data_IF_002642007830
#
_entry.id   IF_002642007830
#
_cell.length_a   1.000
_cell.length_b   1.000
_cell.length_c   1.000
_cell.angle_alpha   90.00
_cell.angle_beta   90.00
_cell.angle_gamma   90.00
#
_symmetry.space_group_name_H-M   'P 1'
#
loop_
_entity.id
_entity.type
_entity.pdbx_description
1 polymer ?
#
# COMPACT_ATOMS: atom_id res chain seq x y z
N UNK A 1 5.74 5.60 0.68
CA UNK A 1 4.29 6.05 -0.17
C UNK A 1 3.09 5.54 1.13
N UNK A 2 3.52 5.04 2.16
CA UNK A 2 2.14 4.68 2.70
C UNK A 2 1.80 5.90 3.67
N UNK A 3 2.87 6.43 4.39
CA UNK A 3 2.63 7.60 5.04
C UNK A 3 2.61 8.72 4.29
N UNK A 4 2.28 8.93 2.86
CA UNK A 4 1.76 9.60 2.07
C UNK A 4 0.55 9.51 1.57
N UNK A 5 -0.17 8.26 1.35
CA UNK A 5 -1.43 7.96 1.46
C UNK A 5 -2.35 8.45 2.49
N UNK A 6 -1.67 7.71 4.02
CA UNK A 6 -2.10 8.39 5.18
C UNK A 6 -2.21 10.21 5.50
N UNK A 7 -1.68 10.51 5.01
CA UNK A 7 -1.20 12.30 5.27
C UNK A 7 -2.25 12.69 4.21
N UNK A 8 -2.56 12.17 2.92
CA UNK A 8 -3.66 12.70 2.34
C UNK A 8 -4.91 12.50 2.59
N UNK A 9 -4.95 11.02 3.49
CA UNK A 9 -6.33 11.03 3.58
C UNK A 9 -6.63 11.99 5.07
N UNK A 10 -5.45 11.91 5.97
CA UNK A 10 -6.35 12.16 7.03
C UNK A 10 -6.07 13.75 7.86
N UNK A 11 -5.51 14.92 6.53
CA UNK A 11 -5.12 16.26 6.58
C UNK A 11 -6.08 16.95 6.33
N UNK A 12 -7.35 16.08 5.33
CA UNK A 12 -8.33 16.77 5.45
C UNK A 12 -9.54 16.08 6.81
N UNK A 13 -9.56 15.13 7.07
CA UNK A 13 -9.85 14.42 8.22
C UNK A 13 -10.24 14.88 9.31
N UNK A 14 -11.69 14.86 10.21
CA UNK A 14 -11.93 15.54 11.51
C UNK A 14 -11.37 14.31 13.11
N UNK A 15 -11.55 13.35 12.62
CA UNK A 15 -11.58 12.19 13.03
C UNK A 15 -10.32 11.17 12.98
N UNK A 16 -9.76 10.71 14.38
CA UNK A 16 -8.51 10.05 14.41
C UNK A 16 -8.35 9.02 13.73
N UNK A 17 -6.96 8.96 13.26
CA UNK A 17 -6.32 7.55 12.35
C UNK A 17 -6.68 6.54 13.35
N UNK A 18 -6.94 6.22 14.46
CA UNK A 18 -6.67 4.96 15.21
C UNK A 18 -7.87 4.37 14.75
N UNK A 19 -9.41 5.23 14.75
CA UNK A 19 -10.63 4.96 14.69
C UNK A 19 -10.88 4.37 13.02
N UNK A 20 -9.53 4.54 12.55
CA UNK A 20 -9.73 3.99 11.07
C UNK A 20 -8.65 2.62 10.97
N UNK A 21 -7.81 2.35 11.74
CA UNK A 21 -6.73 1.30 11.49
C UNK A 21 -7.86 0.02 11.61
N UNK A 22 -7.27 -0.98 11.00
CA UNK A 22 -7.65 -2.90 11.43
C UNK A 22 -7.12 -2.76 12.46
N UNK A 23 -7.75 -3.91 13.73
CA UNK A 23 -7.27 -4.68 14.51
C UNK A 23 -7.33 -3.78 15.79
N UNK A 24 -6.66 -2.61 15.56
CA UNK A 24 -6.22 -1.98 16.34
C UNK A 24 -7.60 -0.62 16.74
N UNK A 25 -7.61 -0.10 15.57
CA UNK A 25 -8.97 0.57 15.99
C UNK A 25 -10.06 0.24 15.40
N UNK A 26 -11.19 0.71 14.79
CA UNK A 26 -12.56 0.33 14.74
C UNK A 26 -12.88 -0.11 13.42
N UNK A 27 -11.73 0.15 12.46
CA UNK A 27 -11.47 -0.28 11.25
C UNK A 27 -13.11 0.66 10.26
N UNK A 28 -12.88 1.96 11.15
CA UNK A 28 -13.93 2.67 10.62
C UNK A 28 -13.86 3.68 8.90
N UNK A 29 -14.84 3.56 7.68
CA UNK A 29 -14.51 3.98 6.64
C UNK A 29 -14.17 5.41 6.47
N UNK A 30 -13.24 5.94 5.47
CA UNK A 30 -12.83 7.15 5.70
C UNK A 30 -14.15 8.07 4.66
N UNK A 31 -14.57 9.08 5.77
CA UNK A 31 -15.37 9.60 5.58
C UNK A 31 -15.11 11.33 5.01
N UNK A 32 -14.17 11.82 4.70
CA UNK A 32 -13.75 12.83 4.14
C UNK A 32 -12.55 12.19 2.76
N UNK A 33 -13.09 13.09 1.91
CA UNK A 33 -12.59 13.04 0.70
C UNK A 33 -10.92 13.72 0.76
N UNK A 34 -9.98 13.23 0.45
CA UNK A 34 -8.62 13.27 0.89
C UNK A 34 -7.73 13.99 -0.41
N UNK A 35 -7.18 14.28 0.04
CA UNK A 35 -6.37 15.67 -0.73
C UNK A 35 -6.14 14.81 -1.55
N UNK A 36 -5.61 15.64 -3.11
CA UNK A 36 -4.96 15.17 -4.50
C UNK A 36 -3.88 14.36 -4.22
N UNK A 37 -3.26 13.14 -4.84
CA UNK A 37 -2.51 12.21 -4.24
C UNK A 37 -1.27 11.56 -5.52
N UNK A 38 -0.01 12.30 -5.72
CA UNK A 38 0.16 11.42 -6.82
C UNK A 38 1.83 10.66 -5.81
N UNK A 39 1.79 9.00 -6.29
CA UNK A 39 3.15 8.65 -5.43
C UNK A 39 4.04 8.23 -6.94
N UNK A 40 5.18 8.22 -6.35
CA UNK A 40 6.61 7.98 -6.87
C UNK A 40 7.05 7.04 -6.27
N UNK A 41 7.07 5.85 -7.33
CA UNK A 41 8.21 4.60 -6.04
C UNK A 41 9.56 4.74 -6.05
N UNK A 42 10.12 4.74 -5.25
CA UNK A 42 11.45 4.86 -5.40
C UNK A 42 12.52 3.08 -5.39
N UNK A 43 11.59 2.05 -5.03
CA UNK A 43 11.54 0.53 -4.79
C UNK A 43 11.12 -0.09 -5.81
N UNK A 44 11.63 -1.10 -6.30
CA UNK A 44 10.74 -2.41 -7.18
C UNK A 44 10.06 -3.27 -6.88
N UNK A 45 8.69 -3.65 -7.19
CA UNK A 45 8.36 -4.59 -6.31
C UNK A 45 7.33 -5.17 -5.31
N UNK A 46 6.84 -4.07 -4.19
CA UNK A 46 6.23 -3.72 -3.22
C UNK A 46 4.63 -3.35 -4.28
N UNK A 47 4.60 -2.59 -5.08
CA UNK A 47 3.19 -1.75 -5.69
C UNK A 47 2.55 -1.52 -4.90
N UNK A 48 3.22 -0.62 -3.92
CA UNK A 48 2.19 0.53 -2.95
C UNK A 48 1.71 1.02 -3.73
N UNK A 49 2.45 1.63 -4.91
CA UNK A 49 1.56 2.71 -5.86
C UNK A 49 0.12 2.76 -6.45
N UNK A 50 0.24 0.98 -6.61
CA UNK A 50 -1.15 0.60 -6.66
C UNK A 50 -2.05 0.61 -6.09
N UNK A 51 -1.85 0.20 -4.46
CA UNK A 51 -2.90 -0.26 -3.83
C UNK A 51 -3.97 0.33 -2.77
N UNK A 52 -5.15 0.07 -2.79
CA UNK A 52 -5.85 0.70 -1.84
C UNK A 52 -4.92 0.25 -0.04
N UNK A 53 -4.43 -0.03 0.27
CA UNK A 53 -3.67 -0.11 1.38
C UNK A 53 -2.39 1.04 1.42
N UNK A 54 -2.78 1.14 3.32
CA UNK A 54 -0.98 1.43 4.04
C UNK A 54 -0.89 0.77 5.04
N UNK A 55 -0.16 0.17 5.39
CA UNK A 55 0.59 -0.22 6.57
C UNK A 55 1.32 1.01 7.17
N UNK A 56 0.82 0.49 8.40
CA UNK A 56 1.17 1.61 9.78
C UNK A 56 1.85 0.63 10.78
N UNK A 57 3.07 1.54 11.21
CA UNK A 57 3.89 0.48 12.36
C UNK A 57 2.91 1.15 13.63
N UNK A 58 2.45 0.70 14.63
CA UNK A 58 2.38 1.04 15.93
C UNK A 58 2.61 0.22 17.07
N UNK A 59 3.53 0.74 17.16
CA UNK A 59 4.75 0.70 18.27
C UNK A 59 4.43 0.47 19.39
N UNK A 60 3.28 1.33 19.93
CA UNK A 60 2.39 0.52 21.51
C UNK A 60 1.51 -0.70 21.68
N UNK A 61 1.31 -1.02 19.77
CA UNK A 61 0.63 -2.34 20.04
C UNK A 61 1.68 -3.04 19.81
N UNK A 62 3.06 -3.02 19.46
CA UNK A 62 4.00 -3.93 18.64
C UNK A 62 3.62 -4.08 17.26
N UNK A 63 2.31 -3.80 16.47
CA UNK A 63 1.77 -4.97 15.33
C UNK A 63 2.12 -3.60 14.06
N UNK A 64 2.46 -4.18 12.81
CA UNK A 64 1.77 -3.43 11.94
C UNK A 64 0.22 -3.97 11.40
N UNK A 65 -0.08 -2.28 10.84
CA UNK A 65 -1.64 -2.74 10.42
C UNK A 65 -2.00 -1.99 9.49
N UNK A 66 -3.24 -2.40 9.13
CA UNK A 66 -3.87 -1.94 7.54
C UNK A 66 -4.60 -0.42 7.93
N UNK A 67 -4.48 0.38 7.30
CA UNK A 67 -5.77 1.13 6.41
C UNK A 67 -6.01 0.95 5.37
N UNK A 68 -7.36 0.38 5.14
CA UNK A 68 -7.88 -0.21 3.81
C UNK A 68 -9.05 1.12 3.62
N UNK A 69 -8.78 1.94 2.48
CA UNK A 69 -10.05 2.32 1.70
C UNK A 69 -9.67 2.85 0.27
N UNK A 70 -10.96 3.02 -0.30
CA UNK A 70 -10.52 3.48 -2.12
C UNK A 70 -9.73 4.40 -2.25
N UNK A 71 -10.04 5.58 -1.38
CA UNK A 71 -9.78 6.70 -1.20
C UNK A 71 -7.84 6.80 -0.66
N UNK A 72 -7.01 5.60 -0.68
CA UNK A 72 -5.79 5.46 -0.76
C UNK A 72 -5.50 5.04 -2.49
N UNK A 73 -6.05 4.57 -3.30
CA UNK A 73 -5.39 4.97 -4.66
C UNK A 73 -5.32 6.51 -5.22
N UNK A 74 -3.90 6.04 -5.25
CA UNK A 74 -3.31 7.55 -5.77
C UNK A 74 -4.34 8.00 -7.10
N UNK A 75 -4.19 9.29 -7.44
CA UNK A 75 -4.92 10.04 -8.37
C UNK A 75 -3.43 9.91 -9.84
N UNK A 76 -2.41 9.79 -9.52
CA UNK A 76 -1.16 9.38 -10.53
C UNK A 76 -0.50 8.26 -9.59
N UNK A 77 -0.28 7.41 -10.08
CA UNK A 77 1.43 6.92 -10.02
C UNK A 77 2.30 6.97 -11.14
N UNK A 78 3.33 7.65 -10.76
CA UNK A 78 4.67 8.01 -11.81
C UNK A 78 5.74 6.69 -11.66
N UNK A 79 5.84 5.98 -12.60
CA UNK A 79 6.83 4.62 -12.48
C UNK A 79 8.17 5.36 -13.29
N UNK A 80 8.86 5.88 -12.55
CA UNK A 80 10.80 5.90 -13.02
C UNK A 80 11.65 5.58 -12.82
N UNK A 81 11.75 4.16 -13.67
CA UNK A 81 12.80 3.02 -13.25
C UNK A 81 14.19 3.53 -12.68
N UNK A 82 14.82 5.00 -13.63
CA UNK A 82 15.89 5.75 -12.92
C UNK A 82 15.76 6.02 -11.58
N UNK A 83 14.88 5.99 -10.48
CA UNK A 83 14.82 6.54 -9.25
C UNK A 83 14.90 5.38 -8.39
N UNK A 84 15.28 4.20 -9.36
CA UNK A 84 15.64 2.83 -8.63
C UNK A 84 17.02 2.59 -8.62
N UNK A 85 17.84 2.93 -8.90
CA UNK A 85 18.94 2.91 -9.91
C UNK A 85 20.39 3.24 -8.57
N UNK A 86 19.67 4.01 -7.43
CA UNK A 86 20.53 4.01 -6.21
C UNK A 86 19.94 3.34 -5.01
N UNK A 87 18.71 2.51 -5.57
CA UNK A 87 18.12 1.62 -4.42
C UNK A 87 19.53 0.59 -3.36
N UNK A 88 19.64 0.50 -2.14
CA UNK A 88 20.40 -0.39 -1.69
C UNK A 88 19.98 -1.22 -1.52
N UNK A 89 21.33 -2.33 -2.10
CA UNK A 89 20.95 -3.69 -2.64
C UNK A 89 20.33 -4.82 -1.44
N UNK A 90 20.21 -4.59 -0.48
CA UNK A 90 19.07 -5.18 0.30
C UNK A 90 17.58 -4.84 0.32
N UNK A 91 17.44 -3.61 0.26
CA UNK A 91 16.39 -3.17 0.15
C UNK A 91 15.67 -3.45 -1.11
N UNK A 92 16.53 -3.67 -2.44
CA UNK A 92 16.42 -4.29 -3.58
C UNK A 92 15.24 -5.86 -3.55
N UNK A 93 16.35 -6.38 -2.56
CA UNK A 93 16.05 -7.62 -2.72
C UNK A 93 15.09 -8.56 -1.80
N UNK A 94 15.03 -7.98 -0.87
CA UNK A 94 13.70 -7.46 -0.09
C UNK A 94 12.59 -7.32 -1.00
N UNK A 95 12.56 -6.27 -1.82
CA UNK A 95 11.39 -5.75 -2.75
C UNK A 95 10.72 -6.41 -3.93
N UNK A 96 11.72 -7.26 -4.13
CA UNK A 96 12.00 -8.10 -5.16
C UNK A 96 11.42 -9.38 -4.44
N UNK A 97 11.43 -10.14 -3.85
CA UNK A 97 10.99 -11.10 -3.27
C UNK A 97 9.33 -11.09 -2.70
N UNK A 98 9.27 -9.91 -1.81
CA UNK A 98 7.96 -9.41 -2.04
C UNK A 98 7.22 -9.38 -3.39
N UNK A 99 7.97 -8.92 -4.39
CA UNK A 99 7.01 -8.91 -5.75
C UNK A 99 7.15 -10.93 -6.03
N UNK A 100 7.59 -11.80 -6.11
CA UNK A 100 7.86 -13.06 -6.43
C UNK A 100 6.27 -13.50 -5.37
N UNK A 101 6.62 -13.57 -4.10
CA UNK A 101 5.32 -14.09 -2.96
C UNK A 101 3.53 -13.22 -3.96
N UNK A 102 3.52 -11.72 -3.87
CA UNK A 102 2.79 -11.18 -4.32
C UNK A 102 2.04 -11.88 -5.62
N UNK A 103 3.00 -12.36 -6.75
CA UNK A 103 2.38 -13.40 -8.08
C UNK A 103 1.77 -14.97 -7.43
N UNK A 104 2.83 -15.25 -6.14
CA UNK A 104 2.59 -16.34 -6.04
C UNK A 104 0.98 -16.52 -5.40
N UNK A 105 1.10 -15.90 -4.32
CA UNK A 105 -0.17 -15.50 -3.36
C UNK A 105 -1.98 -15.72 -4.25
N UNK A 106 -1.73 -15.10 -5.26
CA UNK A 106 -2.74 -14.75 -5.94
C UNK A 106 -3.12 -16.13 -7.05
N UNK A 107 -2.12 -16.82 -7.46
CA UNK A 107 -1.94 -17.83 -8.20
C UNK A 107 -2.38 -18.84 -7.55
N UNK A 108 -2.06 -19.15 -6.37
CA UNK A 108 -2.73 -20.41 -5.02
C UNK A 108 -3.69 -20.04 -4.64
N UNK A 109 -4.11 -19.05 -4.22
CA UNK A 109 -5.68 -18.57 -4.01
C UNK A 109 -6.70 -19.29 -4.47
N UNK A 110 -7.39 -19.85 -3.90
CA UNK A 110 -9.22 -20.48 -3.42
C UNK A 110 -9.76 -19.47 -4.47
N UNK A 111 -9.55 -18.15 -4.62
CA UNK A 111 -10.43 -17.07 -5.12
C UNK A 111 -9.80 -16.75 -6.54
N UNK A 112 -8.81 -17.64 -6.91
CA UNK A 112 -7.96 -17.44 -8.52
C UNK A 112 -9.21 -17.48 -9.35
N UNK A 113 -8.59 -16.57 -10.95
CA UNK A 113 -9.60 -16.89 -11.86
C UNK A 113 -9.24 -16.37 -13.02
N UNK A 114 -9.54 -16.90 -14.12
CA UNK A 114 -9.00 -16.76 -15.20
C UNK A 114 -7.77 -15.50 -15.47
N UNK A 115 -8.29 -13.98 -15.22
CA UNK A 115 -7.61 -12.73 -15.28
C UNK A 115 -6.57 -13.00 -14.06
N UNK A 116 -6.71 -13.17 -13.03
CA UNK A 116 -5.73 -13.07 -12.01
C UNK A 116 -4.38 -14.25 -12.43
N UNK A 117 -4.77 -14.73 -12.95
CA UNK A 117 -3.99 -16.31 -13.72
C UNK A 117 -2.92 -15.65 -14.54
N UNK A 118 -3.56 -15.21 -15.65
CA UNK A 118 -2.98 -14.46 -16.46
C UNK A 118 -2.13 -13.51 -15.98
N UNK A 119 -2.51 -13.32 -15.15
CA UNK A 119 -1.32 -11.64 -14.47
C UNK A 119 -0.32 -11.92 -13.71
N UNK A 120 -0.72 -13.41 -12.85
CA UNK A 120 0.52 -13.84 -12.84
C UNK A 120 1.39 -14.53 -13.26
N UNK A 121 1.46 -14.87 -14.31
CA UNK A 121 2.01 -15.92 -15.51
C UNK A 121 3.67 -14.95 -16.49
#
# INVERSE_FOLDING_TARGET
>A
MDSAKVLAAMLSSQTELMSHLEVVGEGLPLSTQRLPLILIPTTSGTGAEATRNAVIDIPEAQRKVSLRDNQLLPDLALIDPALTDHCPRGVTLHSGLDAITQVIEPYLSSRSNLFTDMLCK
#
